data_IF_507816450198
#
_entry.id   IF_507816450198
#
_cell.length_a   1.000
_cell.length_b   1.000
_cell.length_c   1.000
_cell.angle_alpha   90.00
_cell.angle_beta   90.00
_cell.angle_gamma   90.00
#
_symmetry.space_group_name_H-M   'P 1'
#
loop_
_entity.id
_entity.type
_entity.pdbx_description
1 polymer ?
#
# COMPACT_ATOMS: atom_id res chain seq x y z
N UNK A 1 10.04 -19.55 32.71
CA UNK A 1 10.95 -19.13 31.49
C UNK A 1 10.11 -17.09 31.72
N UNK A 2 10.90 -16.33 31.99
CA UNK A 2 10.53 -15.06 31.56
C UNK A 2 10.72 -14.51 30.46
N UNK A 3 9.42 -14.40 29.55
CA UNK A 3 9.71 -14.03 28.61
C UNK A 3 10.12 -12.68 28.31
N UNK A 4 11.54 -12.47 27.97
CA UNK A 4 11.91 -11.28 27.42
C UNK A 4 11.11 -10.14 27.20
N UNK A 5 11.20 -9.03 28.39
CA UNK A 5 9.93 -8.12 27.66
C UNK A 5 10.56 -7.57 26.81
N UNK A 6 9.33 -6.89 25.79
CA UNK A 6 9.67 -6.39 24.33
C UNK A 6 9.76 -4.97 24.85
N UNK A 7 10.58 -4.45 23.83
CA UNK A 7 10.65 -2.41 23.68
C UNK A 7 10.12 -2.38 22.27
N UNK A 8 9.26 -1.43 22.17
CA UNK A 8 8.39 -0.86 21.21
C UNK A 8 8.88 0.58 20.71
N UNK A 9 9.11 1.05 19.63
CA UNK A 9 8.83 2.24 19.29
C UNK A 9 7.96 3.04 18.67
N UNK A 10 6.79 3.22 19.19
CA UNK A 10 5.73 3.84 18.31
C UNK A 10 5.98 5.38 17.34
N UNK A 11 6.26 5.26 16.35
CA UNK A 11 6.01 6.16 15.17
C UNK A 11 4.84 6.68 14.71
N UNK A 12 4.58 8.25 15.10
CA UNK A 12 3.09 8.42 14.79
C UNK A 12 2.98 9.25 13.74
N UNK A 13 2.11 9.34 13.09
CA UNK A 13 1.69 10.53 11.99
C UNK A 13 0.77 11.29 12.79
N UNK A 14 0.77 12.26 12.94
CA UNK A 14 -0.52 13.12 14.00
C UNK A 14 -1.15 13.54 13.32
N UNK A 15 -1.23 13.92 11.49
CA UNK A 15 -2.60 13.86 10.92
C UNK A 15 -3.49 12.85 10.48
N UNK A 16 -2.43 11.70 11.09
CA UNK A 16 -3.46 10.36 9.97
C UNK A 16 -4.97 10.61 11.12
N UNK A 17 -5.66 9.43 10.53
CA UNK A 17 -7.25 9.47 10.67
C UNK A 17 -7.87 10.51 11.03
N UNK A 18 -7.37 11.89 10.49
CA UNK A 18 -7.67 13.43 10.54
C UNK A 18 -7.69 13.92 12.17
N UNK A 19 -6.20 13.21 12.74
CA UNK A 19 -5.58 13.74 13.86
C UNK A 19 -6.04 12.30 15.00
N UNK A 20 -6.78 11.65 14.91
CA UNK A 20 -6.99 10.13 15.64
C UNK A 20 -5.96 9.67 15.92
N UNK A 21 -4.78 9.74 15.39
CA UNK A 21 -3.23 8.55 15.45
C UNK A 21 -3.22 9.13 16.59
N UNK A 22 -2.75 10.03 17.39
CA UNK A 22 -2.51 10.46 18.97
C UNK A 22 -3.34 9.77 20.15
N UNK A 23 -4.29 10.11 19.91
CA UNK A 23 -5.31 9.55 20.99
C UNK A 23 -5.40 8.19 20.79
N UNK A 24 -5.52 7.32 19.21
CA UNK A 24 -5.34 5.80 19.59
C UNK A 24 -3.95 5.09 20.34
N UNK A 25 -2.76 5.95 20.55
CA UNK A 25 -1.64 5.13 20.58
C UNK A 25 -1.70 5.40 22.78
N UNK A 26 -2.65 6.23 22.96
CA UNK A 26 -2.65 6.09 24.79
C UNK A 26 -3.00 4.80 25.44
N UNK A 27 -4.10 4.48 24.94
CA UNK A 27 -4.17 3.42 25.53
C UNK A 27 -3.47 1.90 25.55
N UNK A 28 -3.13 2.06 24.31
CA UNK A 28 -2.42 0.73 24.13
C UNK A 28 -0.66 0.93 24.49
N UNK A 29 -0.44 2.24 24.96
CA UNK A 29 1.24 2.19 25.00
C UNK A 29 0.58 1.84 27.04
N UNK A 30 -0.56 2.82 27.20
CA UNK A 30 -0.26 2.65 28.86
C UNK A 30 -0.25 1.07 29.16
N UNK A 31 -1.54 -0.01 28.38
CA UNK A 31 -1.38 -1.22 28.49
C UNK A 31 -0.12 -1.99 28.27
N UNK A 32 0.89 -1.99 26.93
CA UNK A 32 2.01 -2.77 27.28
C UNK A 32 2.89 -2.00 28.91
N UNK A 33 3.10 -1.01 29.19
CA UNK A 33 3.38 -0.43 30.19
C UNK A 33 3.31 -1.14 31.21
N UNK A 34 1.99 -1.33 31.72
CA UNK A 34 1.22 -1.96 32.43
C UNK A 34 1.94 -3.46 32.46
N UNK A 35 1.82 -4.07 31.34
CA UNK A 35 2.66 -5.28 31.24
C UNK A 35 4.41 -5.50 31.51
N UNK A 36 4.50 -4.37 31.75
CA UNK A 36 6.49 -4.03 32.30
C UNK A 36 6.85 -4.16 30.57
N UNK A 37 6.46 -3.83 29.23
CA UNK A 37 7.03 -3.25 28.09
C UNK A 37 7.73 -1.92 28.43
N UNK A 38 8.35 -1.48 27.61
CA UNK A 38 9.49 -0.37 27.08
C UNK A 38 8.68 0.10 25.86
N UNK A 39 7.92 1.67 26.22
CA UNK A 39 7.30 2.40 25.23
C UNK A 39 7.98 3.24 24.64
N UNK A 40 8.39 3.63 23.69
CA UNK A 40 8.92 4.91 23.40
C UNK A 40 7.38 5.62 21.91
N UNK A 41 7.82 6.95 21.90
CA UNK A 41 6.74 7.68 21.18
C UNK A 41 6.88 8.67 20.93
N UNK A 42 7.30 8.41 19.20
CA UNK A 42 7.95 9.44 18.47
C UNK A 42 7.17 10.17 17.49
N UNK A 43 6.19 11.42 17.69
CA UNK A 43 5.56 11.78 16.54
C UNK A 43 6.55 12.77 15.14
N UNK A 44 6.03 12.01 14.50
CA UNK A 44 6.85 11.54 12.83
C UNK A 44 6.87 13.45 12.07
N UNK A 45 8.39 13.77 12.33
CA UNK A 45 8.56 15.05 12.09
C UNK A 45 8.17 15.16 10.65
N UNK A 46 8.30 14.10 9.78
CA UNK A 46 8.06 13.89 8.41
C UNK A 46 8.89 13.18 7.43
N UNK A 47 8.36 13.14 6.31
CA UNK A 47 9.63 11.43 5.54
C UNK A 47 11.01 11.08 6.02
N UNK A 48 11.64 12.40 5.56
CA UNK A 48 13.33 12.54 5.68
C UNK A 48 14.04 11.95 6.90
N UNK A 49 13.03 12.58 8.03
CA UNK A 49 13.56 11.77 9.15
C UNK A 49 13.39 10.31 9.55
N UNK A 50 12.51 9.79 9.19
CA UNK A 50 12.21 8.32 9.26
C UNK A 50 12.73 7.20 9.53
N UNK A 51 13.57 7.44 8.25
CA UNK A 51 14.78 6.52 8.30
C UNK A 51 15.53 6.47 9.38
N UNK A 52 16.22 7.17 9.61
CA UNK A 52 17.31 7.52 10.72
C UNK A 52 16.19 7.12 12.13
N UNK A 53 14.98 7.11 12.52
CA UNK A 53 14.39 6.87 13.35
C UNK A 53 14.16 5.16 13.91
N UNK A 54 13.77 4.93 12.12
CA UNK A 54 13.78 3.44 12.36
C UNK A 54 14.81 2.54 12.90
N UNK A 55 16.52 3.64 11.97
CA UNK A 55 17.40 2.64 12.14
C UNK A 55 17.95 2.72 13.99
N UNK A 56 17.82 3.71 14.52
CA UNK A 56 17.91 3.81 15.54
C UNK A 56 16.76 2.99 16.69
N UNK A 57 15.36 3.02 16.16
CA UNK A 57 14.78 1.83 16.44
C UNK A 57 14.98 0.64 16.47
N UNK A 58 15.59 0.37 15.41
CA UNK A 58 15.92 -1.31 15.09
C UNK A 58 17.20 -1.55 16.29
N UNK A 59 18.48 -0.61 15.56
CA UNK A 59 19.72 -1.07 16.78
C UNK A 59 19.58 -1.36 18.15
N UNK A 60 18.17 -0.38 18.94
CA UNK A 60 18.02 -0.65 19.76
C UNK A 60 17.20 -2.03 20.20
N UNK A 61 17.32 -3.15 19.38
CA UNK A 61 16.31 -4.17 19.45
C UNK A 61 14.62 -3.69 19.35
N UNK A 62 14.07 -2.56 19.43
CA UNK A 62 13.33 -2.08 19.34
C UNK A 62 12.13 -2.57 18.26
N UNK A 63 10.47 -3.21 18.88
CA UNK A 63 9.61 -3.42 17.45
C UNK A 63 9.03 -2.18 17.03
N UNK A 64 9.03 -1.81 15.44
CA UNK A 64 8.88 -0.41 15.49
C UNK A 64 7.26 -0.50 15.42
N UNK A 65 6.75 0.10 15.60
CA UNK A 65 4.92 0.11 15.10
C UNK A 65 4.34 1.34 14.44
N UNK A 66 4.13 1.26 13.60
CA UNK A 66 3.69 1.97 12.45
C UNK A 66 2.19 2.84 12.83
N UNK A 67 2.27 3.72 13.78
CA UNK A 67 0.58 4.85 13.64
C UNK A 67 0.35 5.35 12.79
N UNK A 68 -0.69 4.82 12.22
CA UNK A 68 -0.95 6.11 10.90
C UNK A 68 -2.02 5.21 10.08
N UNK A 69 -2.28 5.92 8.78
CA UNK A 69 -2.72 5.27 7.34
C UNK A 69 -1.50 4.37 6.64
N UNK A 70 -2.59 3.85 5.30
CA UNK A 70 -1.75 2.79 4.77
C UNK A 70 -0.31 3.53 4.17
N UNK A 71 -0.47 4.63 3.58
CA UNK A 71 1.01 5.54 3.16
C UNK A 71 2.26 5.44 4.20
N UNK A 72 2.07 5.99 5.20
CA UNK A 72 3.02 5.53 6.57
C UNK A 72 3.35 4.24 6.85
N UNK A 73 2.76 3.25 6.70
CA UNK A 73 2.82 2.08 6.89
C UNK A 73 3.79 1.47 5.53
N UNK A 74 3.24 1.96 4.44
CA UNK A 74 4.49 1.50 3.49
C UNK A 74 5.74 2.26 3.24
N UNK A 75 5.47 3.50 3.65
CA UNK A 75 7.03 4.17 3.81
C UNK A 75 7.97 2.98 5.23
N UNK A 76 7.10 2.93 6.20
CA UNK A 76 8.20 2.54 7.45
C UNK A 76 8.16 1.15 7.15
N UNK A 77 7.34 0.34 6.43
CA UNK A 77 7.45 -1.53 5.87
C UNK A 77 8.79 -1.32 5.10
N UNK A 78 9.12 -0.25 4.13
CA UNK A 78 10.42 -0.02 3.38
C UNK A 78 11.25 -0.23 3.98
N UNK A 79 11.91 1.08 5.00
CA UNK A 79 12.35 0.92 6.02
C UNK A 79 13.16 0.35 6.86
N UNK A 80 11.83 -0.62 7.74
CA UNK A 80 12.21 -1.27 8.49
C UNK A 80 12.78 -2.70 7.72
N UNK A 81 12.20 -2.72 6.59
CA UNK A 81 12.90 -4.13 6.04
C UNK A 81 13.96 -4.11 5.68
N UNK A 82 14.61 -2.49 4.96
CA UNK A 82 15.72 -2.23 5.31
C UNK A 82 17.34 -2.06 5.85
N UNK A 83 16.29 -1.80 6.92
CA UNK A 83 17.45 -2.28 8.40
C UNK A 83 17.39 -3.29 8.79
N UNK A 84 16.55 -4.66 8.82
CA UNK A 84 16.06 -5.98 8.96
C UNK A 84 15.43 -5.99 10.69
N UNK A 85 14.74 -5.16 10.75
CA UNK A 85 13.96 -4.83 12.10
C UNK A 85 12.83 -5.80 11.96
N UNK A 86 11.89 -5.49 12.75
CA UNK A 86 10.38 -6.13 13.25
C UNK A 86 9.09 -4.72 13.21
N UNK A 87 8.33 -4.79 12.35
CA UNK A 87 7.07 -4.07 11.92
C UNK A 87 5.77 -4.42 12.50
N UNK A 88 5.47 -3.63 13.52
CA UNK A 88 4.13 -3.92 14.39
C UNK A 88 3.01 -2.77 13.75
N UNK A 89 2.01 -3.40 13.57
CA UNK A 89 0.61 -2.02 12.76
C UNK A 89 -0.32 -1.68 14.10
N UNK A 90 -0.60 -0.14 14.24
CA UNK A 90 -1.76 0.26 15.50
C UNK A 90 -2.42 1.05 14.12
N UNK A 91 -3.45 0.30 13.39
CA UNK A 91 -4.12 0.91 12.28
C UNK A 91 -4.78 2.04 13.02
N UNK A 92 -4.33 3.55 12.09
CA UNK A 92 -5.26 4.40 12.55
C UNK A 92 -5.43 6.00 11.38
N UNK A 93 -5.26 5.43 10.51
CA UNK A 93 -6.05 5.70 9.82
C UNK A 93 -7.46 5.68 8.94
N UNK A 94 -7.67 5.77 7.36
CA UNK A 94 -9.20 5.40 7.20
C UNK A 94 -9.20 4.66 6.44
N UNK A 95 -8.25 3.77 5.73
CA UNK A 95 -8.10 2.50 5.00
C UNK A 95 -8.17 1.58 5.50
N UNK A 96 -6.29 1.35 6.46
CA UNK A 96 -5.77 0.31 7.10
C UNK A 96 -6.39 -1.04 6.37
N UNK A 97 -5.96 -1.05 4.64
CA UNK A 97 -6.07 -2.12 4.31
C UNK A 97 -4.62 -3.19 4.44
N UNK A 98 -3.51 -2.84 4.67
CA UNK A 98 -2.68 -3.44 4.68
C UNK A 98 -2.89 -4.40 6.05
N UNK A 99 -3.24 -3.56 7.40
CA UNK A 99 -4.14 -3.88 8.76
C UNK A 99 -4.67 -5.29 8.36
N UNK A 100 -5.84 -4.80 7.88
CA UNK A 100 -6.68 -6.16 7.31
C UNK A 100 -6.52 -6.98 6.70
N UNK A 101 -5.73 -6.67 5.72
CA UNK A 101 -4.82 -8.13 5.20
C UNK A 101 -4.08 -9.07 6.03
N UNK A 102 -3.44 -8.43 7.15
CA UNK A 102 -2.59 -8.80 8.36
C UNK A 102 -3.81 -9.77 9.40
N UNK A 103 -5.01 -9.48 9.45
CA UNK A 103 -6.01 -10.32 10.05
C UNK A 103 -5.63 -8.93 11.97
N UNK A 104 -5.47 -8.22 11.58
CA UNK A 104 -5.65 -7.40 12.67
C UNK A 104 -6.63 -6.75 13.44
N UNK A 105 -7.05 -6.56 14.75
CA UNK A 105 -8.26 -5.85 15.55
C UNK A 105 -8.58 -4.41 14.59
N UNK A 106 -9.92 -4.62 14.75
CA UNK A 106 -10.20 -3.23 14.36
C UNK A 106 -9.21 -2.13 14.89
N UNK A 107 -9.52 -0.75 14.26
CA UNK A 107 -9.08 0.60 15.65
C UNK A 107 -9.98 0.76 16.57
N UNK A 108 -8.99 1.24 17.18
CA UNK A 108 -10.02 0.89 18.74
C UNK A 108 -10.05 0.31 19.55
N UNK A 109 -9.94 -0.77 19.31
CA UNK A 109 -9.93 -2.05 20.06
C UNK A 109 -8.24 -2.21 20.91
N UNK A 110 -8.16 -1.10 21.98
CA UNK A 110 -6.76 -1.24 22.33
C UNK A 110 -6.45 -2.76 22.92
N UNK A 111 -6.82 -3.11 23.70
CA UNK A 111 -6.70 -4.81 24.14
C UNK A 111 -6.30 -5.42 23.18
N UNK A 112 -6.87 -5.69 22.35
CA UNK A 112 -6.81 -6.91 21.30
C UNK A 112 -5.60 -6.16 20.79
N UNK A 113 -5.09 -5.17 20.00
CA UNK A 113 -4.01 -4.58 19.55
C UNK A 113 -2.59 -4.68 20.44
N UNK A 114 -2.81 -4.17 22.03
CA UNK A 114 -1.75 -4.74 22.87
C UNK A 114 -1.65 -6.05 23.19
N UNK A 115 -2.25 -7.21 22.91
CA UNK A 115 -2.17 -8.17 22.73
C UNK A 115 -1.38 -8.58 21.98
N UNK A 116 -1.45 -8.24 20.58
CA UNK A 116 -0.96 -8.63 19.31
C UNK A 116 0.60 -8.34 19.72
N UNK A 117 0.70 -6.89 19.86
CA UNK A 117 1.77 -6.63 20.35
C UNK A 117 2.95 -6.88 21.14
N UNK A 118 1.99 -7.60 22.57
CA UNK A 118 2.61 -8.51 23.42
C UNK A 118 2.95 -9.79 23.54
N UNK A 119 1.85 -10.67 22.77
CA UNK A 119 1.83 -11.91 22.76
C UNK A 119 2.35 -12.65 21.09
N UNK A 120 1.59 -11.52 20.06
CA UNK A 120 2.01 -12.03 18.80
C UNK A 120 3.32 -12.50 18.44
N UNK A 121 3.21 -13.37 17.19
CA UNK A 121 4.89 -13.86 16.52
C UNK A 121 5.09 -13.19 15.27
N UNK A 122 6.48 -12.57 15.60
CA UNK A 122 7.00 -12.13 14.03
C UNK A 122 6.65 -13.38 12.68
N UNK A 123 6.00 -12.99 11.86
CA UNK A 123 6.00 -13.76 10.78
C UNK A 123 6.11 -13.06 9.26
N UNK A 124 7.43 -13.43 8.30
CA UNK A 124 7.65 -12.63 6.97
C UNK A 124 6.80 -12.80 6.15
N UNK A 125 6.87 -11.60 5.36
CA UNK A 125 5.53 -10.98 4.49
C UNK A 125 6.67 -10.98 3.36
N UNK A 126 6.38 -10.30 2.07
CA UNK A 126 6.56 -9.97 0.95
C UNK A 126 6.73 -8.34 1.07
N UNK A 127 7.20 -7.76 0.30
CA UNK A 127 7.10 -6.47 0.00
C UNK A 127 7.16 -6.28 -1.70
N UNK A 128 6.95 -5.43 -2.79
CA UNK A 128 7.30 -4.95 -3.51
C UNK A 128 8.37 -4.29 -4.09
N UNK A 129 9.35 -4.45 -4.97
CA UNK A 129 9.95 -3.16 -5.37
C UNK A 129 9.25 -2.54 -6.58
N UNK A 130 9.49 -1.29 -6.63
CA UNK A 130 9.07 -0.68 -7.68
C UNK A 130 10.48 0.15 -8.34
N UNK A 131 10.33 0.04 -9.79
CA UNK A 131 11.81 0.88 -9.84
C UNK A 131 11.61 1.38 -11.28
N UNK A 132 12.01 1.94 -11.71
CA UNK A 132 11.66 3.01 -13.22
C UNK A 132 13.31 3.75 -13.82
N UNK A 133 13.63 3.71 -14.45
CA UNK A 133 14.48 3.99 -15.25
C UNK A 133 15.09 5.42 -14.63
N UNK A 134 16.17 6.21 -14.57
CA UNK A 134 16.90 7.12 -13.78
C UNK A 134 15.72 7.32 -12.22
N UNK A 135 15.49 6.53 -11.96
CA UNK A 135 15.02 6.80 -10.25
C UNK A 135 15.55 5.51 -9.59
N UNK A 136 15.40 5.88 -8.31
CA UNK A 136 15.91 4.87 -7.20
C UNK A 136 15.21 3.75 -6.76
N UNK A 137 15.03 2.43 -6.70
CA UNK A 137 14.17 1.87 -6.42
C UNK A 137 13.36 2.14 -5.27
N UNK A 138 12.09 1.67 -4.89
CA UNK A 138 10.87 1.83 -3.69
C UNK A 138 10.82 0.82 -3.74
N UNK A 139 10.51 0.29 -2.57
CA UNK A 139 9.63 -0.39 -1.19
C UNK A 139 8.23 -0.18 -1.30
N UNK A 140 6.92 -0.89 -1.82
CA UNK A 140 5.76 -0.68 -1.47
C UNK A 140 5.19 -2.19 -0.38
N UNK A 141 4.31 -1.58 0.58
CA UNK A 141 3.90 -3.01 1.05
C UNK A 141 3.02 -3.57 0.24
N UNK A 142 1.77 -2.52 0.17
CA UNK A 142 0.46 -3.55 -0.85
C UNK A 142 0.09 -3.74 -2.45
N UNK A 143 0.86 -2.43 -3.01
CA UNK A 143 0.25 -2.74 -4.44
C UNK A 143 0.81 -1.10 -5.25
N UNK A 144 1.40 -1.47 -6.50
CA UNK A 144 1.78 -0.42 -7.29
C UNK A 144 0.56 -0.18 -8.66
N UNK A 145 0.04 0.51 -9.01
CA UNK A 145 -1.06 0.70 -9.93
C UNK A 145 -0.91 1.95 -10.97
N UNK A 146 -1.13 2.11 -12.05
CA UNK A 146 -0.83 2.74 -13.06
C UNK A 146 -2.78 3.10 -13.84
N UNK A 147 -2.98 3.71 -14.52
CA UNK A 147 -4.03 4.43 -15.01
C UNK A 147 -5.20 5.19 -14.26
N UNK A 148 -6.42 4.92 -14.12
CA UNK A 148 -7.63 5.77 -13.45
C UNK A 148 -7.31 6.04 -11.91
N UNK A 149 -6.87 4.62 -11.46
CA UNK A 149 -6.70 4.52 -9.79
C UNK A 149 -5.27 5.67 -9.40
N UNK A 150 -4.49 5.38 -10.21
CA UNK A 150 -3.64 6.44 -10.35
C UNK A 150 -4.13 8.34 -10.06
N UNK A 151 -4.74 8.55 -11.31
CA UNK A 151 -5.49 9.17 -11.32
C UNK A 151 -6.01 10.01 -10.28
N UNK A 152 -7.06 9.44 -10.00
CA UNK A 152 -7.80 9.59 -9.30
C UNK A 152 -7.28 9.78 -7.63
N UNK A 153 -5.91 8.91 -7.21
CA UNK A 153 -5.31 9.64 -6.26
C UNK A 153 -4.98 11.15 -6.17
N UNK A 154 -3.96 11.49 -7.56
CA UNK A 154 -4.00 13.06 -7.77
C UNK A 154 -4.90 13.78 -7.38
N UNK A 155 -6.12 13.38 -7.69
CA UNK A 155 -7.48 14.06 -8.06
C UNK A 155 -7.89 14.35 -6.54
N UNK A 156 -8.15 13.33 -5.48
CA UNK A 156 -8.35 13.46 -4.13
C UNK A 156 -7.50 14.44 -3.12
N UNK A 157 -6.02 14.22 -3.46
CA UNK A 157 -5.56 15.97 -3.28
C UNK A 157 -5.86 17.30 -3.29
N UNK A 158 -6.50 17.69 -4.33
CA UNK A 158 -7.07 18.51 -4.94
C UNK A 158 -9.06 19.11 -4.78
N UNK A 159 -9.07 17.56 -3.88
CA UNK A 159 -10.40 18.19 -3.41
C UNK A 159 -10.65 18.38 -1.97
N UNK A 160 -9.99 18.97 -1.41
CA UNK A 160 -9.61 19.12 -0.08
C UNK A 160 -10.87 20.01 0.43
N UNK A 161 -11.23 20.42 -0.73
CA UNK A 161 -12.86 21.56 0.02
C UNK A 161 -14.08 20.83 0.42
N UNK A 162 -13.94 19.70 -0.34
CA UNK A 162 -14.99 19.04 -0.15
C UNK A 162 -15.52 17.97 1.43
N UNK A 163 -16.39 17.72 1.96
CA UNK A 163 -16.61 16.72 3.12
C UNK A 163 -15.58 15.56 2.95
N UNK A 164 -15.17 15.16 3.43
CA UNK A 164 -13.58 14.29 3.54
C UNK A 164 -14.87 12.67 3.08
N UNK A 165 -15.86 12.64 3.25
CA UNK A 165 -16.33 11.41 2.76
C UNK A 165 -16.41 11.58 1.26
N UNK A 166 -16.82 12.69 0.83
CA UNK A 166 -16.97 13.04 -0.45
C UNK A 166 -15.88 13.31 -1.19
N UNK A 167 -14.61 13.06 -0.74
CA UNK A 167 -13.25 13.38 -1.15
C UNK A 167 -12.92 11.81 -2.49
N UNK A 168 -13.27 10.89 -2.05
CA UNK A 168 -12.55 9.76 -2.97
C UNK A 168 -13.70 9.93 -3.71
N UNK A 169 -14.73 9.07 -3.36
CA UNK A 169 -15.77 9.25 -4.77
C UNK A 169 -16.09 10.30 -5.95
N UNK A 170 -15.64 11.38 -5.44
CA UNK A 170 -15.90 12.67 -6.49
C UNK A 170 -14.47 12.59 -7.31
N UNK A 171 -13.44 12.08 -6.38
CA UNK A 171 -12.08 12.08 -7.29
C UNK A 171 -12.30 10.79 -8.16
N UNK A 172 -13.04 9.65 -8.14
CA UNK A 172 -13.13 8.56 -8.89
C UNK A 172 -13.87 8.94 -9.81
N UNK A 173 -15.07 9.10 -9.66
CA UNK A 173 -15.87 9.98 -10.96
C UNK A 173 -15.05 10.80 -11.84
N UNK A 174 -14.70 11.97 -11.20
CA UNK A 174 -13.48 12.90 -11.90
C UNK A 174 -13.08 12.41 -12.75
N UNK A 175 -12.21 11.13 -12.12
CA UNK A 175 -11.03 10.18 -12.90
C UNK A 175 -11.72 9.50 -13.92
N UNK A 176 -12.86 8.47 -14.12
CA UNK A 176 -13.55 8.18 -14.95
C UNK A 176 -13.97 9.39 -16.05
N UNK A 177 -14.98 10.12 -15.21
CA UNK A 177 -15.12 11.32 -16.71
C UNK A 177 -13.85 11.60 -17.39
N UNK A 178 -12.68 11.63 -17.17
CA UNK A 178 -11.93 12.17 -18.01
C UNK A 178 -10.62 10.90 -18.60
N UNK A 179 -11.25 9.58 -18.27
CA UNK A 179 -10.53 8.51 -18.68
C UNK A 179 -10.83 8.86 -19.97
N UNK A 180 -9.21 8.02 -20.53
CA UNK A 180 -8.92 7.88 -22.22
C UNK A 180 -8.15 6.79 -21.76
N UNK A 181 -8.84 5.10 -22.70
CA UNK A 181 -7.48 4.25 -22.82
C UNK A 181 -6.28 4.63 -23.16
N UNK A 182 -5.45 3.59 -22.23
CA UNK A 182 -3.91 3.83 -22.67
C UNK A 182 -3.24 2.28 -23.31
N UNK A 183 -2.69 2.67 -24.30
CA UNK A 183 -1.85 0.96 -24.70
C UNK A 183 -1.36 0.87 -23.59
N UNK A 184 -1.27 -0.68 -22.81
CA UNK A 184 -0.66 -1.00 -21.73
C UNK A 184 -0.05 -2.47 -22.47
N UNK A 185 1.62 -2.34 -22.47
CA UNK A 185 2.59 -3.26 -22.63
C UNK A 185 2.48 -4.00 -21.07
N UNK A 186 2.07 -5.22 -20.69
CA UNK A 186 2.39 -6.19 -19.18
C UNK A 186 2.93 -7.21 -19.66
N UNK A 187 4.04 -7.20 -19.08
CA UNK A 187 4.89 -8.57 -19.42
C UNK A 187 5.29 -8.68 -18.17
N UNK A 188 4.73 -10.38 -18.07
CA UNK A 188 4.77 -11.18 -16.87
C UNK A 188 5.48 -12.64 -17.11
N UNK A 189 6.64 -12.27 -15.90
CA UNK A 189 7.61 -13.80 -16.27
C UNK A 189 8.27 -13.60 -17.67
N UNK A 190 8.29 -12.96 -18.28
CA UNK A 190 8.46 -13.11 -19.93
C UNK A 190 7.09 -13.44 -20.59
N UNK A 191 6.44 -13.66 -19.96
CA UNK A 191 4.92 -13.69 -21.07
C UNK A 191 4.42 -12.10 -21.47
N UNK A 192 4.27 -11.57 -22.36
CA UNK A 192 4.34 -9.96 -22.98
C UNK A 192 2.56 -10.20 -23.28
N UNK A 193 2.09 -9.03 -22.89
CA UNK A 193 0.86 -9.07 -23.69
C UNK A 193 0.44 -7.49 -23.52
N UNK A 194 -0.17 -7.01 -25.09
CA UNK A 194 -0.52 -5.56 -25.27
C UNK A 194 -1.76 -5.66 -24.72
N UNK A 195 -2.52 -4.59 -24.09
CA UNK A 195 -3.63 -4.26 -24.10
C UNK A 195 -4.35 -2.40 -23.71
N UNK A 196 -5.42 -2.50 -24.49
CA UNK A 196 -5.89 -1.14 -24.26
C UNK A 196 -6.70 -1.49 -22.60
N UNK A 197 -6.10 -0.53 -22.36
CA UNK A 197 -6.34 -0.44 -20.27
C UNK A 197 -6.75 0.54 -19.89
N UNK A 198 -7.46 0.45 -18.88
CA UNK A 198 -8.61 1.88 -18.22
C UNK A 198 -7.23 1.94 -17.03
N UNK A 199 -6.72 0.41 -16.27
CA UNK A 199 -5.74 0.95 -15.16
C UNK A 199 -4.96 -0.99 -15.62
N UNK A 200 -3.84 -0.86 -14.54
CA UNK A 200 -3.24 -2.34 -13.98
C UNK A 200 -2.95 -1.84 -12.55
N UNK A 201 -3.12 -3.23 -12.10
CA UNK A 201 -2.64 -3.13 -10.47
C UNK A 201 -2.11 -4.16 -10.12
N UNK A 202 -0.80 -3.95 -9.95
CA UNK A 202 0.54 -5.13 -9.56
C UNK A 202 0.40 -5.02 -7.47
N UNK A 203 -0.11 -6.60 -7.29
CA UNK A 203 -0.58 -5.91 -6.00
C UNK A 203 0.02 -7.50 -5.12
N UNK A 204 0.53 -6.87 -4.04
CA UNK A 204 0.83 -7.94 -3.17
C UNK A 204 -0.17 -8.03 -1.92
N UNK A 205 -0.95 -6.97 -1.89
CA UNK A 205 -1.96 -7.15 -1.04
C UNK A 205 -3.13 -7.31 -1.60
N UNK A 206 -4.76 -8.08 -0.98
CA UNK A 206 -6.07 -8.06 -1.96
C UNK A 206 -6.80 -6.77 -1.56
N UNK A 207 -6.50 -5.76 -0.42
CA UNK A 207 -7.07 -4.68 -0.82
C UNK A 207 -6.07 -3.24 -0.65
N UNK A 208 -6.67 -2.25 -1.17
CA UNK A 208 -6.26 -0.78 -1.45
C UNK A 208 -7.08 -0.02 -1.54
N UNK A 209 -6.98 1.50 -1.19
CA UNK A 209 -7.78 2.09 -1.77
C UNK A 209 -8.96 2.15 -0.45
N UNK A 210 -8.79 1.76 0.37
CA UNK A 210 -9.96 1.84 1.58
C UNK A 210 -10.66 0.90 1.77
N UNK A 211 -10.86 -0.43 1.31
CA UNK A 211 -11.16 -1.71 1.48
C UNK A 211 -11.64 -1.96 0.06
N UNK A 212 -11.07 -1.47 -1.08
CA UNK A 212 -11.68 -1.99 -2.30
C UNK A 212 -10.88 -3.44 -1.96
N UNK A 213 -11.36 -4.37 -2.67
CA UNK A 213 -10.65 -5.80 -2.64
C UNK A 213 -10.26 -6.30 -4.11
N UNK A 214 -9.04 -5.23 -4.83
CA UNK A 214 -8.56 -5.52 -6.11
C UNK A 214 -7.83 -6.78 -6.86
N UNK A 215 -7.52 -7.13 -5.47
CA UNK A 215 -6.75 -8.58 -6.28
C UNK A 215 -7.22 -9.95 -4.87
N UNK A 216 -8.52 -10.17 -5.12
CA UNK A 216 -9.32 -11.14 -4.09
C UNK A 216 -8.41 -12.59 -3.24
N UNK A 217 -7.41 -12.74 -4.48
CA UNK A 217 -6.13 -14.14 -4.63
C UNK A 217 -5.31 -14.02 -3.99
N UNK A 218 -4.75 -12.51 -3.81
CA UNK A 218 -3.56 -11.87 -3.52
C UNK A 218 -3.09 -12.82 -2.20
N UNK A 219 -2.17 -13.13 -1.46
CA UNK A 219 -1.22 -13.75 -0.61
C UNK A 219 -0.03 -12.94 -0.39
N UNK A 220 0.17 -12.06 0.69
CA UNK A 220 0.99 -11.74 1.71
C UNK A 220 2.64 -12.32 1.90
N UNK A 221 2.35 -13.42 1.38
CA UNK A 221 4.25 -14.88 1.76
C UNK A 221 4.27 -15.59 1.04
N UNK A 222 3.67 -15.51 -0.50
CA UNK A 222 3.62 -16.60 -1.37
C UNK A 222 4.24 -16.43 -2.13
N UNK A 223 5.31 -15.02 -2.09
CA UNK A 223 6.53 -14.77 -3.34
C UNK A 223 5.91 -14.58 -4.65
N UNK A 224 4.68 -14.20 -4.65
CA UNK A 224 3.90 -13.91 -6.03
C UNK A 224 3.52 -12.99 -6.20
N UNK A 225 2.71 -11.95 -7.18
CA UNK A 225 2.36 -10.60 -7.21
C UNK A 225 1.26 -10.69 -7.98
N UNK A 226 -0.29 -10.65 -7.67
CA UNK A 226 -1.53 -10.55 -8.26
C UNK A 226 -1.16 -9.40 -9.64
N UNK A 227 -1.38 -9.77 -10.69
CA UNK A 227 -1.82 -8.37 -11.91
C UNK A 227 -3.19 -8.42 -12.04
N UNK A 228 -3.98 -7.69 -11.66
CA UNK A 228 -5.00 -6.87 -12.37
C UNK A 228 -4.93 -5.80 -13.15
N UNK A 229 -5.39 -6.74 -14.39
CA UNK A 229 -5.92 -5.27 -15.62
C UNK A 229 -7.25 -5.36 -16.23
N UNK A 230 -7.53 -4.29 -15.94
CA UNK A 230 -8.75 -3.69 -16.51
C UNK A 230 -9.07 -3.22 -17.82
N UNK A 231 -9.49 -3.85 -18.68
CA UNK A 231 -9.19 -3.25 -19.83
C UNK A 231 -10.12 -1.57 -20.24
N UNK A 232 -9.98 -1.82 -21.41
CA UNK A 232 -10.57 -0.25 -21.95
C UNK A 232 -12.11 -0.80 -22.05
N UNK A 233 -13.16 0.00 -21.36
CA UNK A 233 -14.46 0.32 -21.34
C UNK A 233 -15.03 1.48 -21.34
N UNK A 234 -16.72 1.41 -21.59
CA UNK A 234 -17.16 2.87 -21.46
C UNK A 234 -17.42 3.35 -19.96
N UNK A 235 -17.17 4.50 -19.74
CA UNK A 235 -17.26 5.14 -18.41
C UNK A 235 -18.31 4.54 -17.64
N UNK A 236 -19.63 4.65 -18.63
CA UNK A 236 -20.79 3.72 -17.58
C UNK A 236 -20.68 2.59 -16.94
N UNK A 237 -19.85 1.45 -17.73
CA UNK A 237 -19.20 0.09 -17.63
C UNK A 237 -18.28 0.50 -16.22
N UNK A 238 -17.43 1.48 -16.31
CA UNK A 238 -16.45 1.33 -15.17
C UNK A 238 -17.22 2.08 -14.08
N UNK A 239 -18.38 2.91 -14.09
CA UNK A 239 -18.92 3.44 -13.01
C UNK A 239 -19.95 2.22 -12.29
N UNK A 240 -20.52 1.32 -13.36
CA UNK A 240 -21.23 0.24 -12.79
C UNK A 240 -20.36 -0.91 -12.39
N UNK A 241 -19.13 -1.08 -12.50
CA UNK A 241 -18.32 -1.76 -11.98
C UNK A 241 -17.62 -1.56 -10.75
N UNK A 242 -17.29 -0.30 -10.50
CA UNK A 242 -16.60 0.11 -8.94
C UNK A 242 -17.58 -0.60 -8.16
N UNK A 243 -19.16 -0.69 -7.55
CA UNK A 243 -19.43 -1.42 -6.21
C UNK A 243 -19.06 -2.79 -6.72
N UNK A 244 -18.29 -3.59 -7.16
CA UNK A 244 -17.62 -4.62 -7.25
C UNK A 244 -16.48 -5.08 -7.27
N UNK A 245 -15.68 -3.93 -6.85
CA UNK A 245 -14.49 -3.60 -6.63
C UNK A 245 -14.12 -3.69 -4.69
N UNK A 246 -15.47 -3.78 -4.50
CA UNK A 246 -15.13 -3.76 -3.08
C UNK A 246 -15.29 -5.38 -2.19
N UNK A 247 -16.39 -5.99 -3.34
CA UNK A 247 -16.56 -7.45 -2.63
C UNK A 247 -15.80 -8.23 -3.87
N UNK A 248 -14.83 -7.73 -4.49
CA UNK A 248 -13.80 -8.91 -5.48
C UNK A 248 -14.72 -8.84 -6.12
N UNK A 249 -15.64 -9.07 -6.78
CA UNK A 249 -16.89 -9.59 -7.85
C UNK A 249 -16.13 -9.25 -9.38
N UNK A 250 -15.45 -8.17 -9.41
CA UNK A 250 -14.79 -7.51 -10.71
C UNK A 250 -14.16 -8.35 -11.28
N UNK A 251 -13.37 -9.25 -10.61
CA UNK A 251 -12.29 -9.90 -11.57
C UNK A 251 -13.13 -11.35 -12.08
N UNK A 252 -14.35 -11.46 -12.24
CA UNK A 252 -15.15 -12.59 -12.70
C UNK A 252 -16.03 -12.03 -13.86
N UNK A 253 -15.52 -10.27 -14.40
CA UNK A 253 -16.04 -9.62 -15.59
C UNK A 253 -15.38 -9.88 -16.65
N UNK A 254 -15.60 -10.25 -17.73
CA UNK A 254 -14.71 -10.39 -18.88
C UNK A 254 -13.41 -9.18 -19.45
N UNK A 255 -13.33 -8.13 -18.86
CA UNK A 255 -12.76 -7.11 -19.31
C UNK A 255 -12.01 -7.21 -18.22
N UNK A 256 -11.74 -8.00 -17.08
CA UNK A 256 -10.74 -8.05 -16.56
C UNK A 256 -9.94 -9.00 -17.10
N UNK A 257 -8.31 -8.98 -17.00
CA UNK A 257 -7.35 -9.82 -16.46
C UNK A 257 -6.85 -9.72 -15.72
N UNK A 258 -7.28 -11.22 -14.46
CA UNK A 258 -5.92 -11.42 -13.79
C UNK A 258 -4.64 -12.33 -13.81
N UNK A 259 -3.56 -11.77 -13.66
CA UNK A 259 -2.02 -12.73 -13.68
C UNK A 259 -1.43 -12.63 -12.47
N UNK A 260 -0.86 -13.90 -12.62
CA UNK A 260 0.60 -13.58 -11.56
C UNK A 260 1.93 -14.18 -11.90
N UNK A 261 2.78 -13.22 -10.79
CA UNK A 261 4.17 -13.67 -11.52
C UNK A 261 5.11 -13.47 -10.91
N UNK A 262 6.10 -12.99 -10.45
CA UNK A 262 7.46 -12.47 -9.71
C UNK A 262 7.53 -11.23 -10.37
N UNK A 263 8.05 -10.85 -11.33
CA UNK A 263 8.78 -9.91 -12.00
C UNK A 263 7.86 -9.24 -13.38
N UNK A 264 7.07 -7.40 -13.14
CA UNK A 264 6.31 -7.68 -14.07
C UNK A 264 6.85 -6.25 -14.61
N UNK A 265 7.25 -6.15 -16.32
CA UNK A 265 7.34 -5.26 -16.90
C UNK A 265 6.13 -4.67 -17.14
N UNK A 266 6.24 -3.13 -17.23
CA UNK A 266 5.38 -1.97 -17.69
C UNK A 266 5.57 -0.67 -18.28
N UNK A 267 4.87 -0.54 -19.46
CA UNK A 267 5.29 0.52 -20.11
C UNK A 267 3.85 0.69 -21.12
N UNK A 268 3.34 1.91 -21.08
CA UNK A 268 2.54 2.77 -22.04
C UNK A 268 2.42 3.89 -22.71
N UNK A 269 1.90 4.09 -23.74
CA UNK A 269 1.55 5.16 -24.78
C UNK A 269 0.26 5.72 -24.15
N UNK A 270 -0.14 6.91 -23.98
CA UNK A 270 -0.83 7.33 -23.54
C UNK A 270 -1.03 8.84 -24.65
N UNK A 271 -2.32 9.07 -24.45
CA UNK A 271 -2.28 10.75 -25.00
C UNK A 271 -2.18 12.02 -24.30
N UNK A 272 -1.77 11.70 -23.13
CA UNK A 272 -1.34 12.69 -21.95
C UNK A 272 -0.13 12.62 -21.91
N UNK A 273 0.91 13.90 -21.95
CA UNK A 273 1.95 14.23 -22.44
C UNK A 273 3.47 14.01 -21.41
N UNK A 274 2.56 13.90 -20.24
CA UNK A 274 3.32 13.82 -18.67
C UNK A 274 3.33 11.77 -18.50
N UNK A 275 2.39 10.86 -19.56
CA UNK A 275 2.60 9.58 -19.42
C UNK A 275 1.57 9.75 -18.63
N UNK A 276 1.22 7.82 -18.80
CA UNK A 276 0.55 7.23 -17.67
C UNK A 276 0.92 7.34 -16.22
N UNK A 277 0.10 7.67 -15.24
CA UNK A 277 0.63 8.10 -14.00
C UNK A 277 0.52 6.90 -12.76
N UNK A 278 1.75 7.29 -12.25
CA UNK A 278 1.73 5.83 -11.08
C UNK A 278 1.49 5.56 -9.74
N UNK A 279 0.43 5.28 -9.00
CA UNK A 279 1.02 5.53 -7.62
C UNK A 279 1.11 4.08 -6.93
N UNK A 280 1.30 3.84 -5.62
CA UNK A 280 1.63 2.84 -4.46
C UNK A 280 1.52 3.29 -3.52
N UNK A 281 0.56 2.50 -2.76
CA UNK A 281 -0.05 2.74 -1.21
C UNK A 281 -0.57 3.82 -1.04
N UNK A 282 -1.21 5.02 -2.15
CA UNK A 282 -1.31 6.21 -1.45
C UNK A 282 -0.78 7.74 -2.02
N UNK A 283 0.60 6.73 -2.41
CA UNK A 283 1.88 7.75 -2.61
C UNK A 283 1.75 7.79 -4.26
N UNK A 284 2.04 9.48 -4.63
CA UNK A 284 2.52 8.98 -6.39
C UNK A 284 4.43 8.38 -6.58
N UNK A 285 4.45 7.77 -7.42
CA UNK A 285 5.25 6.71 -8.22
C UNK A 285 5.74 7.27 -9.22
N UNK A 286 5.24 8.38 -9.92
CA UNK A 286 5.23 9.06 -10.94
C UNK A 286 4.67 9.03 -12.41
N UNK A 287 5.29 8.61 -13.78
CA UNK A 287 4.69 7.61 -15.26
C UNK A 287 5.46 6.83 -15.08
N UNK A 288 4.45 5.68 -16.33
CA UNK A 288 5.20 4.88 -16.94
C UNK A 288 5.88 5.39 -18.10
N UNK A 289 6.99 4.78 -18.61
CA UNK A 289 7.66 4.80 -19.57
C UNK A 289 7.38 4.62 -20.60
N UNK A 290 7.42 5.05 -21.67
CA UNK A 290 6.56 4.88 -22.91
C UNK A 290 7.10 3.44 -23.63
N UNK A 291 5.81 3.03 -24.25
CA UNK A 291 6.58 2.10 -25.08
C UNK A 291 7.47 1.96 -26.10
N UNK A 292 8.57 1.28 -26.37
CA UNK A 292 9.67 1.42 -26.81
C UNK A 292 10.68 2.49 -26.91
N UNK A 293 10.59 2.84 -25.35
CA UNK A 293 11.67 3.95 -25.02
C UNK A 293 12.88 2.83 -24.76
N UNK A 294 14.02 3.58 -25.10
CA UNK A 294 15.46 3.35 -25.03
C UNK A 294 15.90 3.27 -23.79
N UNK A 295 15.24 4.02 -22.48
CA UNK A 295 15.40 3.77 -21.17
C UNK A 295 15.11 2.24 -20.04
N UNK A 296 14.32 1.59 -21.45
CA UNK A 296 13.46 -0.07 -21.10
C UNK A 296 11.72 0.86 -20.29
N UNK A 297 11.34 -0.99 -19.83
CA UNK A 297 10.18 -0.46 -19.19
C UNK A 297 10.48 -0.14 -17.53
N UNK A 298 9.33 0.35 -16.64
CA UNK A 298 9.54 0.09 -15.53
C UNK A 298 8.70 -1.69 -15.21
N UNK A 299 9.87 -1.57 -14.19
CA UNK A 299 9.96 -2.81 -12.93
C UNK A 299 9.42 -2.86 -12.13
N UNK A 300 8.02 -4.05 -11.49
CA UNK A 300 7.86 -4.04 -10.32
C UNK A 300 8.03 -5.49 -10.28
N UNK A 301 8.69 -6.09 -8.88
CA UNK A 301 8.94 -7.08 -8.42
C UNK A 301 8.40 -7.58 -7.18
N UNK A 302 8.40 -8.55 -6.77
CA UNK A 302 8.47 -9.44 -5.13
C UNK A 302 9.84 -9.54 -4.86
N UNK A 303 9.52 -8.85 -3.47
CA UNK A 303 10.47 -9.20 -2.64
C UNK A 303 10.41 -10.02 -1.67
N UNK A 304 10.52 -11.74 -1.43
CA UNK A 304 10.15 -12.49 -0.39
C UNK A 304 10.59 -12.44 -0.01
N UNK A 305 9.70 -12.35 1.29
CA UNK A 305 10.26 -12.74 2.80
C UNK A 305 10.70 -11.60 3.70
N UNK A 306 10.52 -10.09 2.58
CA UNK A 306 11.24 -9.07 3.08
C UNK A 306 11.06 -8.04 4.43
N UNK A 307 9.98 -8.72 4.74
CA UNK A 307 9.59 -7.69 6.10
C UNK A 307 8.83 -8.83 7.33
N UNK A 308 9.69 -8.66 8.50
CA UNK A 308 8.95 -9.35 9.43
C UNK A 308 7.84 -8.40 10.09
N UNK A 309 6.70 -9.22 10.16
CA UNK A 309 5.79 -8.10 10.79
C UNK A 309 4.95 -8.88 12.05
N UNK A 310 4.89 -8.11 13.26
CA UNK A 310 4.52 -8.81 14.60
C UNK A 310 2.88 -8.77 14.31
N UNK A 311 2.23 -9.87 14.73
CA UNK A 311 0.69 -10.34 13.98
C UNK A 311 0.38 -11.20 14.99
#
# INVERSE_FOLDING_TARGET
VSRATRSFSFLVNPASGGGAAPEAVVPVARLLREAGATVDVTYSPGPRAMAGLVDAAVARGDVVVSVGGDGMLSSLAGAVSTAGGTLAVLPAGRGNDFARMLGLPEPGDAEALARVLLEGTARRVDLVSWSRPGADPRRVAGSVYAGIDARAGELVDRAHRLPRQLQYPSAAVRAIAGYRPARLRVDVDGDRRDYDAACVVVANSAYYGKGMKIAPTAVLDDGLLEVVVIEAASKRSLLRSLPTVYDGRHVDRPEVTVLRGKRIELAADTPAAAGLPVGGDGEPLGHLPRLGSATGPAVVEVLPAALAVLA
#
